data_IF_980222181929
#
_entry.id   IF_980222181929
#
_cell.length_a   1.000
_cell.length_b   1.000
_cell.length_c   1.000
_cell.angle_alpha   90.00
_cell.angle_beta   90.00
_cell.angle_gamma   90.00
#
_symmetry.space_group_name_H-M   'P 1'
#
loop_
_entity.id
_entity.type
_entity.pdbx_description
1 polymer ?
#
# COMPACT_ATOMS: atom_id res chain seq x y z
N UNK A 1 -0.62 -9.01 3.04
CA UNK A 1 -1.88 -9.36 4.14
C UNK A 1 -1.10 -10.09 5.37
N UNK A 2 -1.42 -9.98 6.63
CA UNK A 2 -0.83 -10.33 7.73
C UNK A 2 0.27 -10.02 8.19
N UNK A 3 1.18 -8.89 7.94
CA UNK A 3 2.26 -8.61 8.19
C UNK A 3 2.83 -7.02 7.96
N UNK A 4 2.02 -6.02 7.30
CA UNK A 4 2.18 -5.15 7.37
C UNK A 4 1.26 -3.94 6.70
N UNK A 5 -0.02 -4.36 7.01
CA UNK A 5 -1.25 -3.77 6.07
C UNK A 5 -2.70 -3.62 7.38
N UNK A 6 -1.61 -3.32 8.78
CA UNK A 6 -2.72 -3.13 9.79
C UNK A 6 -2.81 -1.55 10.34
N UNK A 7 -3.03 -1.03 11.10
CA UNK A 7 -3.82 0.05 11.45
C UNK A 7 -2.37 0.83 12.22
N UNK A 8 -1.37 -0.25 12.80
CA UNK A 8 -0.13 -0.01 13.42
C UNK A 8 0.81 0.56 11.95
N UNK A 9 1.16 -0.28 10.85
CA UNK A 9 1.80 -0.14 9.77
C UNK A 9 1.09 1.52 9.22
N UNK A 10 0.10 1.53 9.14
CA UNK A 10 -0.37 2.77 8.31
C UNK A 10 -0.33 3.89 9.33
N UNK A 11 -0.05 3.98 10.67
CA UNK A 11 0.67 4.81 12.03
C UNK A 11 2.07 5.11 11.25
N UNK A 12 2.62 4.14 11.12
CA UNK A 12 3.79 3.87 10.56
C UNK A 12 4.42 4.88 9.27
N UNK A 13 3.79 3.93 8.40
CA UNK A 13 3.99 4.82 7.19
C UNK A 13 3.82 6.22 6.63
N UNK A 14 2.36 6.35 8.05
CA UNK A 14 2.09 7.84 7.84
C UNK A 14 3.36 9.03 8.42
N UNK A 15 3.73 8.67 9.64
CA UNK A 15 4.95 9.55 9.98
C UNK A 15 6.16 9.61 8.75
N UNK A 16 6.48 8.55 8.05
CA UNK A 16 7.96 8.49 7.53
C UNK A 16 7.20 9.26 6.21
N UNK A 17 6.02 8.72 5.84
CA UNK A 17 5.54 10.03 4.78
C UNK A 17 5.93 11.54 4.75
N UNK A 18 5.04 11.69 6.14
CA UNK A 18 5.33 13.59 6.85
C UNK A 18 6.37 13.72 6.44
N UNK A 19 7.32 12.61 6.99
CA UNK A 19 9.07 13.41 6.78
C UNK A 19 9.75 13.55 5.36
N UNK A 20 9.23 12.37 4.13
CA UNK A 20 9.92 12.87 3.21
C UNK A 20 8.83 13.58 1.81
N UNK A 21 7.87 14.05 2.34
CA UNK A 21 6.68 14.52 1.90
C UNK A 21 6.82 14.44 0.11
N UNK A 22 6.71 13.20 -0.69
CA UNK A 22 6.39 12.87 -1.67
C UNK A 22 5.33 12.90 -2.67
N UNK A 23 6.06 13.55 -3.79
CA UNK A 23 4.41 13.59 -4.71
C UNK A 23 3.49 12.77 -5.25
N UNK A 24 3.86 11.50 -5.15
CA UNK A 24 4.05 10.62 -5.10
C UNK A 24 3.78 8.99 -4.04
N UNK A 25 3.04 8.16 -3.75
CA UNK A 25 3.42 7.08 -3.73
C UNK A 25 2.56 6.02 -4.06
N UNK A 26 3.18 4.79 -4.47
CA UNK A 26 2.64 3.37 -4.92
C UNK A 26 2.27 2.62 -3.64
N UNK A 27 1.17 2.45 -3.67
CA UNK A 27 0.65 0.93 -1.85
C UNK A 27 0.76 0.02 -3.62
N UNK A 28 1.52 -1.10 -3.27
CA UNK A 28 1.52 -2.30 -4.31
C UNK A 28 1.79 -3.62 -3.43
N UNK A 29 0.75 -4.09 -3.99
CA UNK A 29 0.68 -6.16 -3.49
C UNK A 29 1.89 -6.77 -3.27
N UNK A 30 2.33 -7.50 -2.17
CA UNK A 30 3.20 -7.90 -2.36
C UNK A 30 3.11 -9.42 -3.30
N UNK A 31 3.68 -9.74 -4.21
CA UNK A 31 3.20 -10.60 -5.43
C UNK A 31 3.99 -12.37 -5.24
N UNK A 32 3.16 -13.34 -5.16
CA UNK A 32 3.80 -15.01 -4.78
C UNK A 32 5.23 -15.41 -5.81
N UNK A 33 6.13 -14.79 -5.79
CA UNK A 33 6.69 -15.38 -7.07
C UNK A 33 8.55 -15.27 -6.28
N UNK A 34 8.94 -16.09 -7.31
CA UNK A 34 10.12 -16.64 -7.11
C UNK A 34 10.31 -16.94 -5.40
N UNK A 35 11.64 -16.53 -5.29
CA UNK A 35 12.42 -16.65 -3.63
C UNK A 35 11.66 -16.37 -2.41
N UNK A 36 10.52 -15.27 -2.85
CA UNK A 36 9.53 -14.96 -1.80
C UNK A 36 8.60 -16.18 -1.35
N UNK A 37 8.50 -17.35 -1.99
CA UNK A 37 7.73 -18.20 -1.68
C UNK A 37 8.40 -19.20 -0.54
N UNK A 38 9.88 -19.15 -0.78
CA UNK A 38 10.02 -19.80 0.77
C UNK A 38 9.84 -19.09 2.21
N UNK A 39 9.92 -18.49 2.31
CA UNK A 39 9.47 -16.90 3.41
C UNK A 39 7.83 -16.65 3.28
N UNK A 40 7.27 -16.59 2.99
CA UNK A 40 5.59 -15.90 2.58
C UNK A 40 4.62 -17.48 1.66
N UNK A 41 3.93 -17.24 2.24
CA UNK A 41 2.35 -18.03 1.79
C UNK A 41 1.87 -17.21 0.31
N UNK A 42 0.75 -18.28 -0.20
CA UNK A 42 0.10 -17.86 -1.22
C UNK A 42 -0.95 -16.81 -0.07
N UNK A 43 -1.55 -16.84 0.90
CA UNK A 43 -2.42 -15.75 1.34
C UNK A 43 -1.46 -14.70 2.03
N UNK A 44 -0.41 -14.75 2.18
CA UNK A 44 0.02 -13.34 2.49
C UNK A 44 0.14 -12.43 1.44
N UNK A 45 -0.30 -12.60 0.17
CA UNK A 45 -0.40 -11.97 -1.05
C UNK A 45 -1.83 -11.57 -1.21
N UNK A 46 -2.15 -9.96 -0.81
CA UNK A 46 -3.66 -9.48 -0.82
C UNK A 46 -3.69 -9.61 -2.38
N UNK A 47 -5.32 -9.23 -2.22
CA UNK A 47 -6.32 -9.34 -3.59
C UNK A 47 -6.17 -7.26 -3.54
N UNK A 48 -6.67 -6.93 -4.67
CA UNK A 48 -6.99 -5.71 -5.60
C UNK A 48 -7.21 -4.76 -5.03
N UNK A 49 -8.84 -5.51 -4.35
CA UNK A 49 -9.46 -4.81 -3.57
C UNK A 49 -8.82 -4.60 -1.63
N UNK A 50 -8.01 -5.48 -1.54
CA UNK A 50 -7.01 -5.34 -0.21
C UNK A 50 -6.25 -4.12 -0.11
N UNK A 51 -5.82 -3.87 -1.38
CA UNK A 51 -5.03 -2.77 -1.59
C UNK A 51 -5.73 -1.66 -1.40
N UNK A 52 -6.65 -1.52 -2.27
CA UNK A 52 -7.32 -0.24 -2.51
C UNK A 52 -8.35 0.43 -0.83
N UNK A 53 -8.37 -0.74 -0.05
CA UNK A 53 -9.07 -0.52 0.91
C UNK A 53 -7.67 -0.03 1.46
N UNK A 54 -6.95 -0.84 2.03
CA UNK A 54 -5.73 -0.18 2.58
C UNK A 54 -4.98 1.36 1.81
N UNK A 55 -5.12 1.60 1.09
CA UNK A 55 -4.45 2.76 0.18
C UNK A 55 -5.52 4.15 0.74
N UNK A 56 -7.12 3.51 0.51
CA UNK A 56 -7.99 5.05 0.56
C UNK A 56 -7.76 5.33 2.74
N UNK A 57 -7.47 4.29 3.63
CA UNK A 57 -7.20 4.19 4.79
C UNK A 57 -5.54 4.94 5.15
N UNK A 58 -4.66 4.68 4.24
CA UNK A 58 -3.60 5.17 4.67
C UNK A 58 -3.67 7.05 3.85
N UNK A 59 -4.44 6.65 2.45
CA UNK A 59 -4.01 8.26 2.19
C UNK A 59 -5.14 9.42 3.16
N UNK A 60 -6.31 9.06 3.72
CA UNK A 60 -6.40 9.37 4.63
C UNK A 60 -5.92 10.11 5.93
N UNK A 61 -4.85 9.21 6.02
CA UNK A 61 -4.00 10.03 7.41
C UNK A 61 -3.23 10.50 6.61
N UNK A 62 -2.95 11.23 5.45
CA UNK A 62 -1.74 12.01 5.28
C UNK A 62 -1.77 13.16 4.32
N UNK A 63 -3.42 13.52 4.04
CA UNK A 63 -3.43 13.81 3.09
C UNK A 63 -3.27 14.08 1.62
N UNK A 64 -3.33 12.46 1.15
CA UNK A 64 -2.75 12.88 -0.03
C UNK A 64 -4.60 12.29 -0.53
N UNK A 65 -4.97 11.69 -1.95
CA UNK A 65 -5.89 11.21 -2.66
C UNK A 65 -5.32 9.82 -3.61
N UNK A 66 -5.93 9.21 -3.71
CA UNK A 66 -6.68 7.83 -4.59
C UNK A 66 -6.19 8.60 -6.26
N UNK A 67 -5.45 8.00 -7.18
CA UNK A 67 -5.44 8.81 -8.17
C UNK A 67 -5.40 8.31 -9.33
N UNK A 68 -5.00 6.72 -9.05
CA UNK A 68 -5.09 5.54 -10.18
C UNK A 68 -4.82 4.08 -9.56
N UNK A 69 -5.53 2.97 -10.38
CA UNK A 69 -4.95 1.87 -10.10
C UNK A 69 -4.52 1.17 -11.02
N UNK A 70 -3.83 0.12 -10.80
CA UNK A 70 -3.52 -1.37 -11.72
C UNK A 70 -4.19 -2.85 -11.22
N UNK A 71 -5.09 -3.09 -11.65
CA UNK A 71 -5.62 -4.25 -10.94
C UNK A 71 -4.59 -5.21 -11.64
N UNK A 72 -3.86 -5.60 -12.73
CA UNK A 72 -2.87 -6.46 -12.94
C UNK A 72 -1.48 -6.17 -12.42
N UNK A 73 -1.27 -5.62 -11.52
CA UNK A 73 -0.25 -4.97 -10.91
C UNK A 73 -0.45 -5.05 -9.32
N UNK A 74 -1.74 -5.14 -8.80
CA UNK A 74 -2.42 -4.84 -7.64
C UNK A 74 -1.93 -3.86 -7.13
N UNK A 75 -1.85 -2.71 -8.02
CA UNK A 75 -0.88 -1.53 -7.24
C UNK A 75 -2.41 0.12 -7.09
N UNK A 76 -2.05 0.39 -6.17
CA UNK A 76 -2.69 2.00 -6.38
C UNK A 76 -1.68 3.33 -6.08
N UNK A 77 -2.17 4.12 -7.46
CA UNK A 77 -0.96 5.36 -6.76
C UNK A 77 -2.13 6.45 -5.85
N UNK A 78 -1.60 6.93 -4.81
CA UNK A 78 -1.50 7.95 -4.25
C UNK A 78 -1.07 9.54 -4.66
N UNK A 79 -1.70 10.55 -4.98
CA UNK A 79 -1.22 11.79 -5.10
C UNK A 79 -1.44 12.68 -4.10
N UNK A 80 -0.08 13.67 -3.58
CA UNK A 80 -0.37 14.81 -2.80
C UNK A 80 -1.62 15.57 -2.84
N UNK A 81 -1.99 16.04 -1.94
CA UNK A 81 -3.13 16.82 -2.06
C UNK A 81 -2.26 18.20 -2.05
N UNK A 82 -2.51 19.34 -3.20
CA UNK A 82 -2.25 20.30 -2.88
C UNK A 82 -3.05 21.95 -2.46
#
# INVERSE_FOLDING_TARGET
>A
KGYNMDEKAIEGYSKLIELAEPDFIEAKAYMYLGYSRLRLKWENMPEHSDIVEFSEKLAESISYEVKMESEPSRVVLLERVK
#
